data_IF_419524673486
#
_entry.id   IF_419524673486
#
_cell.length_a   1.000
_cell.length_b   1.000
_cell.length_c   1.000
_cell.angle_alpha   90.00
_cell.angle_beta   90.00
_cell.angle_gamma   90.00
#
_symmetry.space_group_name_H-M   'P 1'
#
loop_
_entity.id
_entity.type
_entity.pdbx_description
1 polymer ?
#
# COMPACT_ATOMS: atom_id res chain seq x y z
N UNK A 1 -11.48 -7.06 -19.45
CA UNK A 1 -9.96 -7.57 -20.31
C UNK A 1 -9.85 -6.15 -21.04
N UNK A 2 -8.30 -6.14 -21.06
CA UNK A 2 -7.42 -5.09 -21.52
C UNK A 2 -6.33 -5.93 -22.26
N UNK A 3 -6.22 -5.58 -23.89
CA UNK A 3 -5.23 -5.88 -24.89
C UNK A 3 -3.52 -4.96 -25.12
N UNK A 4 -3.24 -5.31 -24.62
CA UNK A 4 -1.46 -4.79 -24.41
C UNK A 4 -0.65 -5.65 -25.37
N UNK A 5 0.63 -5.53 -26.07
CA UNK A 5 1.73 -6.10 -26.72
C UNK A 5 1.07 -7.50 -27.19
N UNK A 6 0.46 -7.62 -27.54
CA UNK A 6 0.05 -8.70 -28.12
C UNK A 6 -0.87 -9.98 -27.05
N UNK A 7 -0.70 -9.56 -26.03
CA UNK A 7 -1.69 -10.25 -24.85
C UNK A 7 -2.84 -10.16 -24.23
N UNK A 8 -3.49 -10.93 -23.82
CA UNK A 8 -4.79 -10.15 -22.92
C UNK A 8 -4.72 -10.53 -21.31
N UNK A 9 -4.84 -9.44 -20.96
CA UNK A 9 -4.77 -9.54 -19.81
C UNK A 9 -6.31 -9.12 -19.09
N UNK A 10 -6.48 -9.99 -17.30
CA UNK A 10 -7.53 -9.40 -16.79
C UNK A 10 -7.10 -9.16 -15.42
N UNK A 11 -8.06 -8.27 -14.65
CA UNK A 11 -7.63 -8.03 -13.30
C UNK A 11 -8.50 -9.44 -12.37
N UNK A 12 -7.50 -10.05 -11.98
CA UNK A 12 -7.89 -11.16 -10.57
C UNK A 12 -8.31 -10.61 -8.90
N UNK A 13 -8.63 -11.53 -8.26
CA UNK A 13 -7.99 -10.97 -6.96
C UNK A 13 -7.17 -11.97 -6.33
N UNK A 14 -6.29 -12.27 -7.08
CA UNK A 14 -5.16 -12.59 -6.96
C UNK A 14 -3.94 -11.56 -6.49
N UNK A 15 -3.09 -11.80 -5.36
CA UNK A 15 -2.07 -10.80 -4.87
C UNK A 15 -1.23 -11.24 -5.83
N UNK A 16 -0.24 -9.86 -6.50
CA UNK A 16 0.78 -10.15 -7.08
C UNK A 16 1.85 -10.57 -5.80
N UNK A 17 2.93 -11.29 -6.34
CA UNK A 17 3.78 -11.82 -5.52
C UNK A 17 4.63 -10.22 -4.80
N UNK A 18 4.97 -10.17 -4.00
CA UNK A 18 6.12 -9.49 -3.79
C UNK A 18 6.84 -9.30 -4.07
N UNK A 19 7.53 -7.80 -4.68
CA UNK A 19 8.47 -7.41 -5.28
C UNK A 19 8.92 -6.37 -5.27
N UNK A 20 10.59 -6.05 -4.53
CA UNK A 20 11.35 -4.97 -4.25
C UNK A 20 11.30 -4.02 -5.75
N UNK A 21 11.72 -4.79 -6.30
CA UNK A 21 11.95 -3.93 -7.76
C UNK A 21 10.66 -3.88 -8.70
N UNK A 22 9.46 -3.43 -8.70
CA UNK A 22 8.37 -2.98 -8.99
C UNK A 22 8.85 -2.82 -10.65
N UNK A 23 9.82 -3.04 -11.17
CA UNK A 23 10.36 -2.22 -12.22
C UNK A 23 10.68 -3.69 -13.24
N UNK A 24 10.61 -4.57 -12.86
CA UNK A 24 11.11 -6.50 -13.37
C UNK A 24 10.30 -6.62 -14.48
N UNK A 25 9.33 -6.50 -14.60
CA UNK A 25 8.26 -7.17 -15.74
C UNK A 25 6.76 -5.69 -15.73
N UNK A 26 5.93 -6.10 -16.68
CA UNK A 26 5.20 -5.27 -17.35
C UNK A 26 3.86 -5.18 -16.13
N UNK A 27 3.50 -5.96 -14.80
CA UNK A 27 2.57 -5.80 -14.32
C UNK A 27 2.09 -4.72 -14.03
N UNK A 28 3.14 -3.95 -13.43
CA UNK A 28 2.43 -2.30 -12.86
C UNK A 28 1.98 -1.97 -13.91
N UNK A 29 2.90 -1.57 -15.24
CA UNK A 29 2.60 -0.41 -16.26
C UNK A 29 1.00 -1.28 -16.57
N UNK A 30 0.94 -2.62 -16.50
CA UNK A 30 -0.26 -3.20 -17.04
C UNK A 30 -1.75 -2.98 -16.39
N UNK A 31 -1.48 -3.00 -14.81
CA UNK A 31 -2.42 -2.18 -13.56
C UNK A 31 -2.37 -0.78 -13.95
N UNK A 32 -1.53 0.38 -14.27
CA UNK A 32 -1.64 1.21 -14.67
C UNK A 32 -2.66 1.52 -16.05
N UNK A 33 -2.22 1.28 -16.86
CA UNK A 33 -3.20 1.02 -17.83
C UNK A 33 -4.81 0.44 -17.48
N UNK A 34 -4.83 -0.45 -16.64
CA UNK A 34 -6.24 -0.56 -16.36
C UNK A 34 -6.74 0.92 -15.16
N UNK A 35 -6.06 1.28 -14.81
CA UNK A 35 -6.20 2.28 -13.94
C UNK A 35 -6.57 3.53 -14.78
N UNK A 36 -5.76 3.87 -15.91
CA UNK A 36 -6.16 4.56 -16.62
C UNK A 36 -7.77 4.57 -17.51
N UNK A 37 -7.60 3.48 -17.65
CA UNK A 37 -8.73 3.30 -18.41
C UNK A 37 -10.27 3.02 -17.93
N UNK A 38 -10.16 2.91 -16.31
CA UNK A 38 -11.38 3.04 -15.50
C UNK A 38 -11.19 4.73 -15.36
N UNK A 39 -10.32 5.14 -15.41
CA UNK A 39 -10.40 7.06 -15.05
C UNK A 39 -11.18 7.44 -16.23
N UNK A 40 -11.49 7.07 -17.48
CA UNK A 40 -11.82 7.76 -18.54
C UNK A 40 -12.87 7.29 -18.81
N UNK A 41 -13.82 5.73 -18.27
CA UNK A 41 -14.80 5.23 -18.20
C UNK A 41 -15.57 6.41 -17.12
N UNK A 42 -14.72 6.39 -15.67
CA UNK A 42 -15.55 7.05 -14.95
C UNK A 42 -15.66 9.18 -15.69
N UNK A 43 -14.67 9.24 -16.21
CA UNK A 43 -15.18 11.27 -16.63
C UNK A 43 -15.44 10.78 -17.99
N UNK A 44 -15.84 9.80 -18.29
CA UNK A 44 -16.55 9.73 -20.01
C UNK A 44 -15.94 10.72 -21.02
N UNK A 45 -14.91 9.73 -20.47
CA UNK A 45 -13.86 10.19 -21.87
C UNK A 45 -13.90 9.78 -22.96
N UNK A 46 -14.24 9.86 -24.04
CA UNK A 46 -15.10 9.53 -25.47
C UNK A 46 -13.43 9.34 -26.12
N UNK A 47 -12.64 10.38 -25.70
CA UNK A 47 -11.51 10.57 -27.00
C UNK A 47 -10.62 9.32 -27.15
N UNK A 48 -10.01 9.26 -28.39
CA UNK A 48 -9.33 8.00 -29.31
C UNK A 48 -7.94 8.29 -28.37
N UNK A 49 -7.29 9.25 -28.52
CA UNK A 49 -6.25 9.97 -28.15
C UNK A 49 -6.28 10.59 -27.06
N UNK A 50 -4.95 10.42 -25.58
CA UNK A 50 -5.01 11.67 -24.55
C UNK A 50 -3.73 11.86 -24.44
N UNK A 51 -3.15 13.00 -23.79
CA UNK A 51 -2.53 13.27 -23.28
C UNK A 51 -2.69 12.87 -21.61
N UNK A 52 -1.68 12.12 -20.66
CA UNK A 52 -1.60 11.50 -19.41
C UNK A 52 -0.14 11.61 -18.89
N UNK A 53 -0.44 12.68 -17.52
CA UNK A 53 0.32 12.56 -16.57
C UNK A 53 -0.06 11.86 -15.66
N UNK A 54 1.47 11.36 -15.41
CA UNK A 54 0.72 10.23 -13.89
C UNK A 54 1.78 10.88 -12.97
N UNK A 55 1.07 10.61 -11.44
CA UNK A 55 1.73 10.78 -10.42
C UNK A 55 1.41 9.06 -9.64
N UNK A 56 2.47 8.45 -9.31
CA UNK A 56 3.29 7.19 -8.98
C UNK A 56 3.79 7.41 -7.62
N UNK A 57 3.54 6.10 -6.39
CA UNK A 57 3.86 6.15 -5.85
C UNK A 57 4.89 5.27 -5.47
N UNK A 58 6.47 5.29 -4.73
CA UNK A 58 7.17 4.43 -4.28
C UNK A 58 7.31 4.11 -3.11
N UNK A 59 8.05 3.28 -2.64
CA UNK A 59 8.28 2.85 -0.72
C UNK A 59 9.36 3.74 -0.55
N UNK A 60 9.34 4.69 0.81
CA UNK A 60 9.87 5.33 1.02
C UNK A 60 11.42 5.42 1.01
N UNK A 61 11.59 3.76 1.62
CA UNK A 61 13.26 3.29 1.60
C UNK A 61 13.74 3.39 0.32
N UNK A 62 13.11 2.93 -0.76
CA UNK A 62 13.40 2.59 -2.19
C UNK A 62 13.10 4.34 -3.19
N UNK A 63 12.88 5.02 -2.48
CA UNK A 63 12.76 6.56 -3.05
C UNK A 63 13.43 7.17 -3.96
N UNK A 64 15.05 7.42 -3.29
CA UNK A 64 16.06 7.58 -3.45
C UNK A 64 17.21 7.00 -4.55
N UNK A 65 17.15 5.70 -4.23
CA UNK A 65 17.65 4.67 -5.54
C UNK A 65 16.85 4.61 -6.69
N UNK A 66 15.48 3.98 -6.51
CA UNK A 66 14.23 3.90 -7.50
C UNK A 66 13.60 4.89 -8.39
N UNK A 67 13.94 6.26 -7.91
CA UNK A 67 12.79 7.32 -8.21
C UNK A 67 12.88 7.53 -9.93
N UNK A 68 13.73 7.69 -10.71
CA UNK A 68 14.27 7.38 -11.83
C UNK A 68 14.01 6.64 -12.51
N UNK A 69 14.44 5.23 -12.16
CA UNK A 69 14.40 4.55 -12.96
C UNK A 69 12.83 4.12 -12.70
N UNK A 70 11.75 4.26 -12.20
CA UNK A 70 10.51 4.02 -12.27
C UNK A 70 9.89 5.39 -13.10
N UNK A 71 9.91 6.19 -12.87
CA UNK A 71 9.63 7.27 -13.98
C UNK A 71 9.69 7.29 -15.07
N UNK A 72 11.34 6.30 -15.47
CA UNK A 72 11.57 6.00 -16.70
C UNK A 72 10.64 4.78 -17.38
N UNK A 73 10.58 3.65 -16.25
CA UNK A 73 9.68 2.69 -16.36
C UNK A 73 8.13 2.82 -16.62
N UNK A 74 7.75 3.96 -16.40
CA UNK A 74 6.44 4.41 -17.00
C UNK A 74 6.32 5.38 -18.04
N UNK A 75 7.45 5.92 -18.36
CA UNK A 75 7.40 7.01 -19.54
C UNK A 75 7.98 6.06 -20.49
N UNK A 76 7.15 5.63 -21.16
CA UNK A 76 7.10 4.62 -22.21
C UNK A 76 7.72 5.52 -23.57
N UNK A 77 8.05 5.32 -24.51
CA UNK A 77 8.89 6.24 -25.78
C UNK A 77 7.79 5.92 -26.55
N UNK A 78 7.02 7.25 -26.97
CA UNK A 78 5.78 7.49 -28.11
C UNK A 78 4.52 6.96 -27.41
N UNK A 79 3.64 6.53 -28.08
CA UNK A 79 2.54 6.39 -28.00
C UNK A 79 2.04 4.90 -27.65
N UNK A 80 1.19 4.86 -26.80
CA UNK A 80 0.98 3.69 -25.83
C UNK A 80 -0.60 3.43 -26.62
N UNK A 81 -0.53 2.25 -26.87
CA UNK A 81 -1.97 1.89 -27.60
C UNK A 81 -2.45 0.66 -27.22
N UNK A 82 -3.21 0.85 -26.74
CA UNK A 82 -4.00 -0.70 -26.00
C UNK A 82 -5.64 -0.58 -26.16
N UNK A 83 -6.06 -1.97 -26.19
CA UNK A 83 -7.54 -2.32 -26.25
C UNK A 83 -8.09 -2.45 -24.92
N UNK A 84 -9.41 -1.51 -24.62
CA UNK A 84 -9.84 -2.00 -23.04
C UNK A 84 -11.56 -2.35 -23.48
N UNK A 85 -11.71 -3.39 -22.69
CA UNK A 85 -13.51 -4.05 -23.27
C UNK A 85 -13.50 -3.52 -24.77
N UNK A 86 -12.74 -3.72 -25.39
CA UNK A 86 -12.97 -3.81 -27.17
C UNK A 86 -12.91 -2.46 -27.44
N UNK A 87 -12.64 -1.03 -26.73
CA UNK A 87 -12.39 -0.40 -27.42
C UNK A 87 -11.08 0.21 -27.41
N UNK A 88 -10.69 0.75 -28.69
CA UNK A 88 -8.93 1.11 -28.65
C UNK A 88 -8.61 2.31 -28.18
N UNK A 89 -7.75 2.28 -27.63
CA UNK A 89 -7.33 3.91 -27.25
C UNK A 89 -6.07 3.78 -26.87
N UNK A 90 -5.11 5.09 -27.16
CA UNK A 90 -3.77 5.59 -27.66
C UNK A 90 -3.32 6.63 -26.31
N UNK A 91 -2.63 6.62 -25.50
CA UNK A 91 -2.14 7.56 -24.79
C UNK A 91 -0.98 7.71 -24.84
N UNK A 92 -0.23 8.96 -24.32
CA UNK A 92 0.80 9.65 -24.36
C UNK A 92 1.42 10.26 -22.93
N UNK A 93 2.15 9.30 -22.32
CA UNK A 93 2.55 9.81 -20.73
C UNK A 93 3.35 10.82 -20.60
N UNK A 94 3.20 12.06 -20.76
CA UNK A 94 3.83 13.23 -20.84
C UNK A 94 5.15 13.44 -19.49
N UNK A 95 4.52 13.14 -18.59
CA UNK A 95 4.55 13.74 -17.29
C UNK A 95 4.59 12.03 -16.28
N UNK A 96 5.76 12.03 -15.52
CA UNK A 96 5.68 11.15 -14.42
C UNK A 96 6.22 11.55 -13.40
N UNK A 97 5.39 11.70 -12.45
CA UNK A 97 5.87 12.39 -11.32
C UNK A 97 5.77 11.02 -10.14
N UNK A 98 6.93 11.09 -9.47
CA UNK A 98 7.05 9.96 -8.17
C UNK A 98 7.07 10.54 -7.08
N UNK A 99 6.36 9.98 -6.36
CA UNK A 99 6.23 10.44 -4.71
C UNK A 99 6.51 8.96 -4.43
N UNK A 100 7.23 9.85 -2.50
CA UNK A 100 7.22 8.73 -1.62
C UNK A 100 5.76 8.25 -1.33
N UNK A 101 5.61 6.81 -1.50
CA UNK A 101 4.19 6.22 -0.87
C UNK A 101 3.78 6.48 0.48
N UNK A 102 2.57 6.54 1.01
CA UNK A 102 2.06 7.76 1.93
C UNK A 102 2.29 8.79 2.26
N UNK A 103 2.97 9.51 1.17
CA UNK A 103 2.95 11.58 1.40
C UNK A 103 1.85 11.68 1.04
N UNK A 104 1.14 11.72 -0.63
CA UNK A 104 0.34 11.96 -0.97
C UNK A 104 -1.08 11.83 0.25
N UNK A 105 -1.08 10.51 1.03
CA UNK A 105 -2.67 10.95 1.78
C UNK A 105 -2.74 11.81 2.70
N UNK A 106 -1.30 12.39 3.59
CA UNK A 106 -1.12 13.66 4.44
C UNK A 106 -1.21 14.73 3.43
N UNK A 107 -0.74 14.86 2.11
CA UNK A 107 -1.21 16.58 1.42
C UNK A 107 -2.26 17.45 1.96
N UNK A 108 -3.52 16.68 2.19
CA UNK A 108 -4.85 17.34 2.35
C UNK A 108 -4.84 17.74 4.09
N UNK A 109 -3.88 17.44 4.95
CA UNK A 109 -3.61 18.21 6.59
C UNK A 109 -2.19 19.09 6.45
N UNK A 110 -1.56 19.21 4.73
CA UNK A 110 -0.42 20.21 4.70
C UNK A 110 -0.41 21.48 5.90
N UNK A 111 -1.31 21.88 5.91
CA UNK A 111 -1.18 23.22 6.91
C UNK A 111 -0.94 22.90 8.31
N UNK A 112 -1.77 21.93 9.04
CA UNK A 112 -1.08 21.57 10.29
C UNK A 112 0.17 20.80 10.05
N UNK A 113 0.44 20.44 9.33
CA UNK A 113 2.36 19.27 9.16
C UNK A 113 2.95 20.61 8.90
N UNK A 114 2.59 21.70 8.69
CA UNK A 114 3.90 22.68 8.42
C UNK A 114 3.81 23.36 9.65
N UNK A 115 2.70 23.19 11.04
CA UNK A 115 2.93 23.86 12.02
C UNK A 115 3.95 23.34 13.51
N UNK A 116 4.43 21.61 12.83
CA UNK A 116 4.93 20.35 13.21
C UNK A 116 6.30 20.41 13.21
N UNK A 117 7.48 20.75 13.99
CA UNK A 117 8.70 20.41 13.48
C UNK A 117 9.10 18.93 12.81
N UNK A 118 8.65 18.50 13.46
CA UNK A 118 8.62 16.65 13.18
C UNK A 118 7.24 15.91 13.20
N UNK A 119 7.05 15.11 12.08
CA UNK A 119 5.23 14.50 12.29
C UNK A 119 6.16 12.68 11.50
N UNK A 120 5.76 11.51 12.22
CA UNK A 120 6.05 10.35 11.55
C UNK A 120 4.92 10.05 10.66
N UNK A 121 5.00 9.38 9.52
CA UNK A 121 3.58 9.12 8.67
C UNK A 121 3.93 7.26 8.14
N UNK A 122 3.58 6.43 9.45
CA UNK A 122 3.35 5.08 9.52
C UNK A 122 2.22 3.88 8.59
N UNK A 123 2.59 3.90 7.72
CA UNK A 123 1.58 3.20 6.28
C UNK A 123 1.85 1.98 6.49
N UNK A 124 0.94 1.32 7.22
CA UNK A 124 0.23 -0.18 7.57
C UNK A 124 -0.17 -1.16 6.44
N UNK A 125 0.94 -1.50 5.46
CA UNK A 125 0.17 -1.93 3.98
C UNK A 125 0.11 -3.70 4.94
N UNK A 126 0.19 -4.18 3.31
CA UNK A 126 -0.30 -5.85 3.37
C UNK A 126 1.11 -6.31 3.87
N UNK A 127 2.44 -6.31 2.77
CA UNK A 127 3.34 -6.82 3.76
C UNK A 127 4.79 -6.28 4.36
N UNK A 128 4.62 -4.90 4.28
CA UNK A 128 5.30 -3.81 4.92
C UNK A 128 4.27 -2.67 5.90
N UNK A 129 5.20 -2.41 7.09
CA UNK A 129 5.03 -1.08 7.24
C UNK A 129 5.99 -0.22 7.15
N UNK A 130 5.72 0.94 6.36
CA UNK A 130 6.65 2.23 5.66
C UNK A 130 6.73 3.32 6.85
N UNK A 131 7.93 3.78 7.00
CA UNK A 131 7.75 5.07 7.93
C UNK A 131 8.60 6.53 7.32
N UNK A 132 8.00 7.04 7.48
CA UNK A 132 8.09 8.50 6.66
C UNK A 132 8.14 9.62 7.39
N UNK A 133 9.52 10.35 7.60
CA UNK A 133 9.52 11.47 8.59
C UNK A 133 9.43 12.56 7.48
N UNK A 134 8.12 13.70 8.42
CA UNK A 134 8.49 15.14 7.43
C UNK A 134 9.12 16.00 8.78
N UNK A 135 9.93 16.45 8.00
CA UNK A 135 10.26 17.89 8.71
C UNK A 135 9.54 19.28 8.28
N UNK A 136 8.98 19.66 8.87
CA UNK A 136 8.34 21.21 8.78
C UNK A 136 7.50 20.41 7.33
N UNK A 137 6.14 19.37 7.52
CA UNK A 137 5.42 19.46 6.20
C UNK A 137 6.26 18.74 5.12
N UNK A 138 7.55 18.81 5.30
CA UNK A 138 8.54 18.34 3.77
C UNK A 138 8.70 16.59 4.40
N UNK A 139 9.14 15.85 3.10
CA UNK A 139 9.53 14.58 3.20
C UNK A 139 11.12 14.39 3.74
N UNK A 140 11.56 14.23 5.30
CA UNK A 140 12.68 13.76 4.65
C UNK A 140 13.15 12.52 4.39
N UNK A 141 13.68 12.28 3.91
CA UNK A 141 14.34 11.25 2.23
C UNK A 141 15.57 10.44 3.44
N UNK A 142 16.47 10.85 4.33
CA UNK A 142 17.65 10.39 5.00
C UNK A 142 16.98 9.24 6.34
N UNK A 143 15.89 9.53 6.58
CA UNK A 143 14.64 8.87 7.08
C UNK A 143 13.40 8.10 7.00
N UNK A 144 14.14 7.56 6.15
CA UNK A 144 12.71 6.13 5.01
C UNK A 144 12.96 5.21 5.41
N UNK A 145 11.97 4.16 6.21
CA UNK A 145 12.47 3.14 6.82
C UNK A 145 11.35 1.63 6.18
N UNK A 146 11.52 0.78 6.15
CA UNK A 146 10.55 -0.65 5.64
C UNK A 146 11.02 -1.56 6.82
N UNK A 147 9.73 -1.78 7.23
CA UNK A 147 9.37 -2.95 8.48
C UNK A 147 8.80 -3.89 7.97
N UNK A 148 9.06 -5.05 7.38
CA UNK A 148 8.40 -6.55 6.88
C UNK A 148 7.53 -6.83 8.11
N UNK A 149 7.29 -6.13 8.56
CA UNK A 149 5.49 -6.35 9.28
C UNK A 149 4.38 -5.49 9.18
N UNK A 150 3.44 -6.13 7.99
CA UNK A 150 2.44 -5.66 7.25
C UNK A 150 0.94 -6.55 8.10
N UNK A 151 -0.01 -6.44 7.59
CA UNK A 151 -1.04 -7.35 7.40
C UNK A 151 -1.14 -8.77 7.31
N UNK A 152 -0.43 -9.19 6.29
CA UNK A 152 -0.05 -10.33 5.72
C UNK A 152 0.71 -11.09 6.37
N UNK A 153 1.39 -10.07 7.08
CA UNK A 153 2.79 -11.33 7.52
C UNK A 153 1.97 -11.57 9.29
N UNK A 154 1.15 -10.65 9.58
CA UNK A 154 0.28 -11.20 10.87
C UNK A 154 -0.50 -11.81 10.37
N UNK A 155 -1.56 -12.48 9.36
CA UNK A 155 -2.73 -13.14 8.74
C UNK A 155 -1.91 -14.57 8.93
N UNK A 156 -0.46 -14.31 8.14
CA UNK A 156 -0.02 -15.81 8.14
C UNK A 156 0.54 -16.61 9.38
N UNK A 157 1.21 -15.33 10.22
CA UNK A 157 1.58 -15.87 11.56
C UNK A 157 0.05 -16.33 12.42
N UNK A 158 -1.06 -16.23 12.51
CA UNK A 158 -2.35 -16.38 13.13
C UNK A 158 -2.50 -17.48 12.28
N UNK A 159 -2.77 -17.74 10.92
CA UNK A 159 -3.42 -18.84 10.65
C UNK A 159 -2.34 -20.00 11.22
N UNK A 160 -1.54 -20.27 11.00
CA UNK A 160 -0.21 -20.76 11.05
C UNK A 160 -0.42 -21.46 12.66
N UNK A 161 -0.91 -20.40 13.70
CA UNK A 161 -0.75 -20.44 15.33
C UNK A 161 -2.53 -21.33 15.22
N UNK A 162 -3.24 -21.10 14.50
CA UNK A 162 -4.39 -21.39 15.01
C UNK A 162 -4.58 -22.97 14.18
N UNK A 163 -3.73 -22.89 12.78
CA UNK A 163 -3.76 -24.20 12.88
C UNK A 163 -3.22 -25.50 13.46
N UNK A 164 -1.78 -24.79 14.24
CA UNK A 164 -1.03 -25.66 15.25
C UNK A 164 -1.83 -26.28 16.25
N UNK A 165 -2.69 -25.18 17.32
CA UNK A 165 -3.09 -25.14 18.29
C UNK A 165 -4.23 -25.56 18.00
N UNK A 166 -5.29 -25.95 17.36
CA UNK A 166 -6.89 -25.82 17.43
C UNK A 166 -7.10 -26.97 16.53
N UNK A 167 -6.10 -27.37 15.66
CA UNK A 167 -6.42 -28.19 14.00
C UNK A 167 -7.58 -27.43 12.96
N UNK A 168 -7.58 -26.38 12.84
CA UNK A 168 -8.64 -25.31 12.43
C UNK A 168 -7.94 -24.46 11.18
N UNK A 169 -8.57 -24.61 9.97
CA UNK A 169 -8.28 -24.07 9.09
C UNK A 169 -9.03 -22.38 9.17
N UNK A 170 -8.81 -21.79 9.32
CA UNK A 170 -9.49 -19.84 9.07
C UNK A 170 -8.40 -19.09 7.78
N UNK A 171 -9.07 -17.96 7.36
CA UNK A 171 -8.88 -17.51 6.02
C UNK A 171 -8.85 -16.11 6.81
N UNK A 172 -8.04 -14.83 5.92
CA UNK A 172 -8.14 -13.59 6.14
C UNK A 172 -9.24 -12.82 6.75
N UNK A 173 -10.34 -13.37 6.22
CA UNK A 173 -11.79 -13.12 6.39
C UNK A 173 -11.69 -12.99 8.29
N UNK A 174 -11.83 -14.28 8.63
CA UNK A 174 -12.34 -14.70 9.53
C UNK A 174 -11.37 -13.89 10.52
N UNK A 175 -9.88 -13.63 10.37
CA UNK A 175 -9.43 -12.52 11.25
C UNK A 175 -9.71 -11.38 11.24
N UNK A 176 -9.92 -10.48 10.07
CA UNK A 176 -10.73 -9.46 10.37
C UNK A 176 -12.11 -9.23 10.81
N UNK A 177 -12.66 -10.48 10.56
CA UNK A 177 -14.38 -10.17 11.19
C UNK A 177 -13.95 -9.92 13.21
N UNK A 178 -13.17 -11.30 13.37
CA UNK A 178 -12.67 -10.89 14.92
C UNK A 178 -12.18 -9.72 15.08
N UNK A 179 -11.21 -8.94 14.37
CA UNK A 179 -10.45 -7.87 15.05
C UNK A 179 -11.55 -6.72 14.79
N UNK A 180 -12.31 -6.40 14.07
CA UNK A 180 -13.18 -5.32 13.86
C UNK A 180 -14.62 -5.69 14.39
N UNK A 181 -14.32 -6.70 15.16
CA UNK A 181 -15.68 -6.80 15.88
C UNK A 181 -17.16 -7.59 15.05
N UNK A 182 -16.77 -8.58 14.13
CA UNK A 182 -17.77 -8.66 13.11
C UNK A 182 -18.23 -9.88 13.54
N UNK A 183 -19.68 -10.44 13.11
CA UNK A 183 -19.96 -11.86 13.25
C UNK A 183 -19.01 -13.13 13.04
N UNK A 184 -18.70 -13.94 13.55
CA UNK A 184 -18.21 -15.02 12.89
C UNK A 184 -18.54 -16.01 13.75
N UNK A 185 -18.48 -17.66 13.13
CA UNK A 185 -18.91 -19.11 13.54
C UNK A 185 -17.79 -19.43 14.73
N UNK A 186 -16.53 -18.85 14.57
CA UNK A 186 -15.73 -19.39 15.32
C UNK A 186 -15.95 -19.38 16.73
N UNK A 187 -15.28 -20.72 17.66
CA UNK A 187 -15.27 -20.80 18.99
C UNK A 187 -14.52 -19.36 19.94
N UNK A 188 -14.71 -19.05 21.49
CA UNK A 188 -14.42 -18.07 21.49
C UNK A 188 -12.99 -17.68 22.09
N UNK A 189 -12.29 -19.13 22.07
CA UNK A 189 -10.97 -19.07 22.38
C UNK A 189 -9.92 -19.32 21.42
N UNK A 190 -10.58 -19.41 20.04
CA UNK A 190 -9.89 -19.48 19.12
C UNK A 190 -10.34 -17.76 18.51
N UNK A 191 -11.07 -17.08 18.71
CA UNK A 191 -11.51 -15.88 18.60
C UNK A 191 -10.09 -14.87 19.89
N UNK A 192 -10.34 -15.54 20.64
CA UNK A 192 -9.25 -15.16 21.97
C UNK A 192 -7.79 -14.80 21.38
N UNK A 193 -7.55 -16.40 20.86
CA UNK A 193 -6.31 -16.35 19.92
C UNK A 193 -5.66 -15.83 19.02
N UNK A 194 -6.62 -15.44 18.34
CA UNK A 194 -6.31 -14.32 17.07
C UNK A 194 -6.24 -12.92 17.88
N UNK A 195 -7.00 -12.14 18.32
CA UNK A 195 -6.85 -11.29 19.42
C UNK A 195 -5.67 -10.72 20.17
N UNK A 196 -5.02 -11.70 20.84
CA UNK A 196 -3.33 -11.93 21.34
C UNK A 196 -2.58 -12.56 20.52
N UNK A 197 -2.90 -13.07 19.19
CA UNK A 197 -1.69 -13.05 18.40
C UNK A 197 -1.60 -11.66 17.68
N UNK A 198 -2.31 -10.94 17.29
CA UNK A 198 -2.66 -9.59 16.94
C UNK A 198 -2.38 -8.37 17.51
N UNK A 199 -2.61 -8.50 18.73
CA UNK A 199 -1.83 -7.57 19.77
C UNK A 199 -0.21 -7.65 19.94
N UNK A 200 -0.01 -8.82 19.60
CA UNK A 200 1.47 -8.83 20.08
C UNK A 200 2.09 -9.07 18.86
N UNK A 201 1.71 -8.44 17.27
CA UNK A 201 2.35 -8.37 16.24
C UNK A 201 2.14 -6.56 16.71
N UNK A 202 1.31 -6.19 16.93
CA UNK A 202 0.83 -4.50 16.46
C UNK A 202 1.70 -4.28 17.75
N UNK A 203 1.94 -4.92 18.70
CA UNK A 203 3.30 -4.31 20.23
C UNK A 203 4.68 -4.45 19.21
N UNK A 204 5.19 -5.34 18.58
CA UNK A 204 5.71 -5.71 17.78
C UNK A 204 6.23 -4.81 16.98
N UNK A 205 5.24 -4.18 16.52
CA UNK A 205 5.33 -2.97 15.30
C UNK A 205 5.81 -1.52 16.40
N UNK A 206 5.27 -1.62 17.03
CA UNK A 206 5.27 -0.47 18.47
C UNK A 206 6.81 -0.09 18.61
N UNK A 207 7.59 -1.32 19.11
CA UNK A 207 8.66 -1.98 19.36
C UNK A 207 9.88 -1.53 18.03
N UNK A 208 9.38 -2.09 16.85
CA UNK A 208 10.54 -1.79 15.88
C UNK A 208 10.16 -0.07 15.74
N UNK A 209 9.39 0.76 15.97
CA UNK A 209 9.56 2.07 15.70
C UNK A 209 10.21 2.79 16.82
N UNK A 210 10.00 1.87 17.87
CA UNK A 210 11.45 3.04 18.99
C UNK A 210 12.75 2.39 18.77
N UNK A 211 12.80 1.50 18.52
CA UNK A 211 14.58 0.67 18.12
C UNK A 211 14.77 1.47 17.04
N UNK A 212 13.84 2.27 15.77
CA UNK A 212 14.03 3.99 15.02
C UNK A 212 14.28 5.02 15.28
N UNK A 213 14.09 5.06 16.70
CA UNK A 213 13.86 6.32 17.57
C UNK A 213 12.78 7.52 17.38
N UNK A 214 11.44 6.68 16.98
CA UNK A 214 10.02 7.04 16.54
C UNK A 214 9.65 6.78 17.95
N UNK A 215 9.67 8.33 18.63
CA UNK A 215 9.31 8.61 20.15
C UNK A 215 7.91 9.29 19.65
N UNK A 216 6.44 8.46 19.73
CA UNK A 216 5.51 8.83 19.71
C UNK A 216 4.88 9.85 21.03
N UNK A 217 5.66 10.09 22.28
CA UNK A 217 5.37 11.00 23.08
C UNK A 217 5.98 12.26 22.78
N UNK A 218 6.86 12.72 21.80
CA UNK A 218 7.05 13.94 21.56
C UNK A 218 6.98 13.84 20.34
N UNK A 219 6.13 13.39 19.01
CA UNK A 219 6.42 13.83 18.03
C UNK A 219 4.86 12.66 17.33
N UNK A 220 3.91 13.94 17.32
CA UNK A 220 3.05 13.52 16.03
C UNK A 220 3.11 12.43 15.05
N UNK A 221 2.26 11.35 15.08
CA UNK A 221 2.70 10.13 13.94
C UNK A 221 1.18 10.02 13.52
N UNK A 222 1.00 9.85 12.13
CA UNK A 222 0.17 9.66 11.58
C UNK A 222 0.00 8.38 11.19
N UNK A 223 -1.27 7.29 11.42
CA UNK A 223 -0.96 6.34 10.66
C UNK A 223 -2.31 6.01 9.76
N UNK A 224 -1.67 5.32 8.44
CA UNK A 224 -2.23 5.56 7.43
C UNK A 224 -2.59 3.77 6.70
N UNK A 225 -3.18 3.71 5.47
CA UNK A 225 -2.51 2.41 5.14
C UNK A 225 -3.85 1.38 5.45
N UNK A 226 -4.57 0.21 4.95
CA UNK A 226 -5.67 -0.66 5.56
C UNK A 226 -5.05 -1.49 6.93
N UNK A 227 -4.58 -1.56 6.83
CA UNK A 227 -3.82 -2.21 8.44
C UNK A 227 -3.73 -0.78 9.35
N UNK A 228 -3.92 -0.32 9.06
CA UNK A 228 -4.20 1.55 10.44
C UNK A 228 -4.85 0.67 10.99
N UNK A 229 -6.43 0.62 10.21
CA UNK A 229 -7.73 0.09 10.23
C UNK A 229 -7.78 -0.94 11.17
N UNK A 230 -7.33 -2.23 11.15
CA UNK A 230 -6.95 -2.84 11.92
C UNK A 230 -6.55 -3.38 13.47
N UNK A 231 -5.43 -2.32 13.07
CA UNK A 231 -4.81 -2.14 14.38
C UNK A 231 -5.11 -1.24 15.07
N UNK A 232 -5.92 -0.13 15.03
CA UNK A 232 -6.34 1.25 15.66
C UNK A 232 -6.53 -0.09 17.00
N UNK A 233 -7.81 -0.41 17.36
CA UNK A 233 -8.11 -0.96 18.71
C UNK A 233 -6.85 -1.52 19.39
N UNK A 234 -6.11 -2.04 18.57
CA UNK A 234 -5.03 -2.90 19.09
C UNK A 234 -3.96 -1.73 19.87
N UNK A 235 -3.75 -0.49 19.43
CA UNK A 235 -2.56 0.28 19.63
C UNK A 235 -2.89 1.14 20.17
N UNK A 236 -4.95 1.59 20.57
CA UNK A 236 -5.48 2.80 21.66
C UNK A 236 -5.75 2.06 22.98
N UNK A 237 -5.64 0.74 23.12
CA UNK A 237 -5.52 0.20 24.42
C UNK A 237 -4.35 0.10 25.10
#
# INVERSE_FOLDING_TARGET
>A
VLEYGGSYWTLSGQRLPYMRDKTRDDNYFILTLFAIAKEFERSNCQAAFEQVDLAVGLPPEHYGMLREKFAQYFKRSGMVNYVYKGRPMSIMIRHVMVYPQAYAAVIPQSTLLLKTLRTFIVDIGGFTTDVLLLRSGKPDLQFCRSLESGVITMNNGIIGKISAKYDMKIEDEHISAVLLGGETILPEDVKQSIREAAASHAKGILDQLRELQVDLRSNPAIFIGGGSILFRPLMES
#
